data_IF_334397185742
#
_entry.id   IF_334397185742
#
_cell.length_a   1.000
_cell.length_b   1.000
_cell.length_c   1.000
_cell.angle_alpha   90.00
_cell.angle_beta   90.00
_cell.angle_gamma   90.00
#
_symmetry.space_group_name_H-M   'P 1'
#
loop_
_entity.id
_entity.type
_entity.pdbx_description
1 polymer ?
#
# COMPACT_ATOMS: atom_id res chain seq x y z
N UNK A 1 -5.76 4.23 -39.33
CA UNK A 1 -4.83 4.94 -38.58
C UNK A 1 -4.69 6.53 -37.82
N UNK A 2 -5.99 5.80 -36.89
CA UNK A 2 -6.48 7.47 -36.13
C UNK A 2 -7.17 6.99 -34.65
N UNK A 3 -6.20 6.21 -33.83
CA UNK A 3 -6.53 6.03 -32.77
C UNK A 3 -5.15 6.16 -31.72
N UNK A 4 -4.43 6.45 -32.06
CA UNK A 4 -2.89 6.64 -31.35
C UNK A 4 -2.93 8.08 -30.77
N UNK A 5 -3.74 9.06 -31.14
CA UNK A 5 -3.39 10.46 -30.93
C UNK A 5 -3.78 11.08 -28.84
N UNK A 6 -4.82 10.31 -28.64
CA UNK A 6 -4.82 10.74 -27.20
C UNK A 6 -4.71 10.11 -26.22
N UNK A 7 -3.37 9.33 -26.24
CA UNK A 7 -2.96 8.80 -25.20
C UNK A 7 -2.95 9.91 -23.39
N UNK A 8 -2.26 10.86 -24.14
CA UNK A 8 -1.49 11.71 -22.60
C UNK A 8 -3.04 13.07 -22.35
N UNK A 9 -4.03 12.94 -23.08
CA UNK A 9 -5.22 13.56 -22.24
C UNK A 9 -6.11 12.63 -22.07
N UNK A 10 -6.26 10.75 -21.97
CA UNK A 10 -6.87 9.74 -21.30
C UNK A 10 -5.86 10.51 -19.57
N UNK A 11 -4.38 9.82 -19.58
CA UNK A 11 -3.76 10.15 -18.60
C UNK A 11 -3.93 11.29 -17.90
N UNK A 12 -3.96 12.80 -18.57
CA UNK A 12 -4.17 13.98 -17.60
C UNK A 12 -5.92 13.85 -16.83
N UNK A 13 -6.43 13.52 -17.95
CA UNK A 13 -8.17 13.34 -17.29
C UNK A 13 -8.28 12.52 -16.19
N UNK A 14 -7.48 11.50 -15.89
CA UNK A 14 -8.13 10.43 -15.27
C UNK A 14 -6.64 11.13 -14.07
N UNK A 15 -6.22 11.70 -14.04
CA UNK A 15 -5.36 12.24 -13.10
C UNK A 15 -5.98 13.29 -12.45
N UNK A 16 -6.76 13.97 -13.38
CA UNK A 16 -7.55 15.46 -12.87
C UNK A 16 -9.03 14.84 -11.95
N UNK A 17 -9.28 13.78 -12.42
CA UNK A 17 -11.16 13.18 -11.78
C UNK A 17 -10.23 12.41 -10.50
N UNK A 18 -8.92 12.05 -10.23
CA UNK A 18 -8.53 11.48 -8.67
C UNK A 18 -8.19 12.23 -8.30
N UNK A 19 -7.69 13.19 -8.79
CA UNK A 19 -7.46 14.87 -7.85
C UNK A 19 -8.57 15.11 -7.17
N UNK A 20 -9.51 15.26 -7.79
CA UNK A 20 -10.88 15.81 -7.80
C UNK A 20 -11.72 14.82 -6.79
N UNK A 21 -11.55 13.64 -6.86
CA UNK A 21 -11.71 12.88 -5.72
C UNK A 21 -11.27 13.11 -4.79
N UNK A 22 -10.08 13.33 -4.59
CA UNK A 22 -9.14 13.08 -3.56
C UNK A 22 -9.30 14.82 -2.66
N UNK A 23 -9.63 15.66 -3.13
CA UNK A 23 -10.51 17.07 -2.66
C UNK A 23 -11.44 16.82 -1.99
N UNK A 24 -12.33 16.50 -2.90
CA UNK A 24 -13.97 16.19 -2.65
C UNK A 24 -13.99 15.32 -0.98
N UNK A 25 -13.15 14.16 -1.23
CA UNK A 25 -13.68 13.18 0.27
C UNK A 25 -12.40 13.46 1.23
N UNK A 26 -11.75 14.87 1.11
CA UNK A 26 -11.01 15.45 2.39
C UNK A 26 -11.72 16.33 2.89
N UNK A 27 -12.70 17.10 1.95
CA UNK A 27 -13.74 18.27 2.56
C UNK A 27 -14.51 17.84 3.43
N UNK A 28 -15.03 16.56 2.80
CA UNK A 28 -16.09 16.03 3.68
C UNK A 28 -16.43 15.56 4.87
N UNK A 29 -14.88 15.48 5.74
CA UNK A 29 -15.09 15.32 6.97
C UNK A 29 -15.18 16.69 7.80
N UNK A 30 -15.27 17.85 7.21
CA UNK A 30 -15.34 19.07 7.61
C UNK A 30 -17.35 19.77 7.96
N UNK A 31 -17.81 18.85 6.87
CA UNK A 31 -19.42 19.09 7.27
C UNK A 31 -19.43 18.03 8.78
N UNK A 32 -18.72 17.64 9.32
CA UNK A 32 -19.50 16.96 10.22
C UNK A 32 -20.15 15.86 9.86
N UNK A 33 -20.11 14.98 8.95
CA UNK A 33 -20.56 14.05 8.77
C UNK A 33 -20.70 12.92 9.48
N UNK A 34 -22.19 12.04 10.25
CA UNK A 34 -21.67 10.73 11.28
C UNK A 34 -20.62 9.91 11.13
N UNK A 35 -20.17 9.32 12.43
CA UNK A 35 -18.98 8.87 12.47
C UNK A 35 -19.01 7.62 11.51
N UNK A 36 -20.20 7.16 11.18
CA UNK A 36 -20.19 6.08 10.17
C UNK A 36 -19.55 6.34 9.08
N UNK A 37 -20.11 7.38 8.34
CA UNK A 37 -19.38 7.89 7.05
C UNK A 37 -18.01 8.27 6.87
N UNK A 38 -17.61 9.08 7.85
CA UNK A 38 -16.14 9.03 8.34
C UNK A 38 -14.94 8.04 7.73
N UNK A 39 -15.60 6.55 9.13
CA UNK A 39 -15.06 5.16 8.93
C UNK A 39 -15.11 5.13 7.57
N UNK A 40 -15.80 4.74 6.76
CA UNK A 40 -16.38 4.35 5.14
C UNK A 40 -15.60 4.65 4.59
N UNK A 41 -15.36 6.07 4.47
CA UNK A 41 -14.35 6.42 3.42
C UNK A 41 -12.87 6.77 4.15
N UNK A 42 -12.56 6.43 5.49
CA UNK A 42 -11.30 5.68 5.47
C UNK A 42 -11.05 4.74 5.03
N UNK A 43 -11.69 3.35 5.47
CA UNK A 43 -11.75 2.36 4.72
C UNK A 43 -11.60 2.26 3.47
N UNK A 44 -12.08 3.33 2.32
CA UNK A 44 -12.58 2.93 0.78
C UNK A 44 -11.16 3.85 0.61
N UNK A 45 -10.28 4.76 1.11
CA UNK A 45 -8.86 5.06 0.99
C UNK A 45 -8.06 3.94 1.10
N UNK A 46 -7.97 3.22 2.27
CA UNK A 46 -7.11 2.05 2.17
C UNK A 46 -7.27 1.19 1.69
N UNK A 47 -8.29 0.37 1.20
CA UNK A 47 -8.64 -0.38 0.15
C UNK A 47 -7.97 0.19 -1.01
N UNK A 48 -8.18 1.52 -1.56
CA UNK A 48 -7.76 1.95 -2.86
C UNK A 48 -6.29 1.92 -2.64
N UNK A 49 -5.61 2.25 -1.88
CA UNK A 49 -4.45 2.57 -1.42
C UNK A 49 -3.56 0.98 -1.84
N UNK A 50 -4.57 -0.07 -1.13
CA UNK A 50 -4.29 -1.27 -1.47
C UNK A 50 -4.18 -2.08 -2.74
N UNK A 51 -5.01 -1.70 -3.71
CA UNK A 51 -5.96 -1.91 -4.76
C UNK A 51 -4.45 -0.97 -6.34
N UNK A 52 -4.12 -0.12 -5.58
CA UNK A 52 -2.96 0.51 -6.58
C UNK A 52 -1.72 -0.09 -6.59
N UNK A 53 -1.32 -0.24 -5.08
CA UNK A 53 -0.63 -1.02 -5.33
C UNK A 53 -0.51 -2.53 -5.72
N UNK A 54 -1.56 -3.41 -5.51
CA UNK A 54 -1.47 -4.68 -6.05
C UNK A 54 -1.49 -4.19 -7.76
N UNK A 55 -2.31 -3.47 -8.37
CA UNK A 55 -2.26 -2.97 -10.16
C UNK A 55 -0.80 -2.75 -10.29
N UNK A 56 0.50 -1.86 -9.47
CA UNK A 56 1.45 -1.86 -9.83
C UNK A 56 2.08 -3.27 -9.58
N UNK A 57 2.16 -4.15 -8.55
CA UNK A 57 2.65 -5.53 -8.93
C UNK A 57 2.32 -6.41 -10.13
N UNK A 58 1.26 -6.41 -10.01
CA UNK A 58 0.45 -7.61 -11.00
C UNK A 58 0.35 -7.00 -12.28
N UNK A 59 -0.55 -6.11 -12.55
CA UNK A 59 -0.88 -5.25 -13.34
C UNK A 59 0.33 -4.50 -14.40
N UNK A 60 1.13 -4.02 -13.74
CA UNK A 60 2.33 -3.68 -14.59
C UNK A 60 3.44 -4.31 -14.38
N UNK A 61 3.67 -4.72 -13.54
CA UNK A 61 4.94 -6.24 -12.69
C UNK A 61 4.47 -7.17 -13.83
N UNK A 62 3.83 -7.74 -14.14
CA UNK A 62 3.10 -8.97 -14.06
C UNK A 62 3.83 -10.40 -13.35
N UNK A 63 4.10 -9.97 -11.64
CA UNK A 63 4.11 -10.48 -11.22
C UNK A 63 3.62 -10.88 -10.06
N UNK A 64 2.82 -12.13 -10.21
CA UNK A 64 2.22 -12.65 -8.55
C UNK A 64 2.52 -12.61 -7.26
N UNK A 65 2.72 -11.50 -6.30
CA UNK A 65 3.61 -11.58 -5.65
C UNK A 65 2.34 -11.48 -4.30
N UNK A 66 2.13 -12.96 -3.30
CA UNK A 66 1.61 -13.04 -2.14
C UNK A 66 2.14 -12.52 -0.78
N UNK A 67 2.96 -11.81 -0.88
CA UNK A 67 3.89 -10.97 0.67
C UNK A 67 3.64 -10.17 0.70
N UNK A 68 2.46 -9.45 0.38
CA UNK A 68 1.98 -8.46 0.75
C UNK A 68 1.59 -8.31 2.22
N UNK A 69 1.35 -8.94 3.12
CA UNK A 69 0.76 -9.18 3.70
C UNK A 69 2.64 -8.80 5.07
N UNK A 70 3.21 -9.90 4.69
CA UNK A 70 4.05 -9.31 5.44
C UNK A 70 5.23 -8.11 5.25
N UNK A 71 4.56 -7.06 4.20
CA UNK A 71 4.92 -5.28 4.35
C UNK A 71 4.44 -4.87 5.37
N UNK A 72 3.07 -5.25 5.34
CA UNK A 72 2.14 -4.34 6.32
C UNK A 72 2.16 -5.27 7.73
N UNK A 73 3.09 -6.10 8.17
CA UNK A 73 3.07 -6.80 9.22
C UNK A 73 4.28 -6.02 9.93
N UNK A 74 5.10 -6.10 9.13
CA UNK A 74 6.48 -5.14 9.67
C UNK A 74 6.21 -3.83 10.06
N UNK A 75 5.52 -3.02 8.93
CA UNK A 75 5.25 -2.01 9.62
C UNK A 75 4.10 -1.29 10.73
N UNK A 76 3.56 -2.12 10.92
CA UNK A 76 2.27 -2.09 11.89
C UNK A 76 2.96 -2.33 13.55
N UNK A 77 4.08 -3.83 13.33
CA UNK A 77 4.36 -3.94 14.61
C UNK A 77 6.06 -2.97 14.82
N UNK A 78 6.42 -2.81 14.12
CA UNK A 78 7.49 -1.36 14.54
C UNK A 78 6.85 -0.31 14.99
N UNK A 79 5.66 0.46 14.37
CA UNK A 79 4.72 1.31 14.67
C UNK A 79 4.11 0.86 15.94
N UNK A 80 3.24 -0.28 16.25
CA UNK A 80 3.19 -0.75 17.41
C UNK A 80 3.88 -1.10 18.46
N UNK A 81 5.50 -1.57 18.24
CA UNK A 81 6.33 -1.46 19.22
C UNK A 81 6.72 0.04 20.04
N UNK A 82 6.71 0.65 18.90
CA UNK A 82 7.49 2.41 19.42
C UNK A 82 6.11 3.20 20.21
N UNK A 83 5.09 2.77 19.38
CA UNK A 83 3.79 3.19 20.15
C UNK A 83 3.74 2.92 21.55
N UNK A 84 4.19 1.51 22.26
CA UNK A 84 3.77 0.72 23.37
C UNK A 84 4.95 0.49 24.34
N UNK A 85 6.11 1.05 23.78
CA UNK A 85 7.39 0.68 24.26
C UNK A 85 8.36 1.73 24.77
N UNK A 86 7.97 3.13 23.76
CA UNK A 86 8.69 4.31 23.77
C UNK A 86 8.22 5.47 24.02
N UNK A 87 6.95 5.16 24.05
CA UNK A 87 5.79 6.26 24.35
C UNK A 87 5.29 7.38 23.05
N UNK A 88 6.21 7.29 21.94
CA UNK A 88 6.42 7.68 20.84
C UNK A 88 4.82 8.20 20.14
N UNK A 89 4.85 9.79 20.03
CA UNK A 89 3.55 10.52 19.07
C UNK A 89 3.87 9.32 18.09
N UNK A 90 2.12 9.35 18.05
CA UNK A 90 1.83 7.80 16.73
C UNK A 90 1.68 8.81 15.95
N UNK A 91 2.09 10.29 15.02
CA UNK A 91 2.73 10.66 14.28
C UNK A 91 4.40 10.61 13.61
N UNK A 92 5.06 10.27 14.74
CA UNK A 92 6.58 10.00 14.49
C UNK A 92 6.98 8.38 14.44
N UNK A 93 5.79 7.66 15.37
CA UNK A 93 5.64 6.19 14.64
C UNK A 93 5.40 5.29 13.81
N UNK A 94 4.13 6.46 13.30
CA UNK A 94 3.98 5.85 12.20
C UNK A 94 4.86 6.36 11.05
N UNK A 95 5.90 7.32 10.70
CA UNK A 95 6.63 7.88 9.98
C UNK A 95 8.04 6.70 10.13
N UNK A 96 8.33 5.93 11.27
CA UNK A 96 9.60 4.76 11.30
C UNK A 96 8.97 3.84 11.03
N UNK A 97 7.55 3.60 11.47
CA UNK A 97 7.33 2.13 10.47
C UNK A 97 7.08 2.17 8.88
N UNK A 98 6.24 3.28 8.92
CA UNK A 98 6.36 3.42 7.23
C UNK A 98 8.24 3.34 6.62
N UNK A 99 9.60 3.94 7.62
CA UNK A 99 10.28 3.63 7.02
C UNK A 99 10.98 2.29 7.12
N UNK A 100 10.74 1.94 7.66
CA UNK A 100 10.98 0.15 8.25
C UNK A 100 10.42 -0.42 6.92
N UNK A 101 9.16 -0.24 7.05
CA UNK A 101 8.24 -1.18 5.81
C UNK A 101 8.68 -1.12 4.04
N UNK A 102 9.27 0.09 4.43
CA UNK A 102 9.70 0.79 2.54
C UNK A 102 11.24 -0.22 2.81
N UNK A 103 12.12 -0.14 3.66
CA UNK A 103 13.50 -1.08 3.67
C UNK A 103 13.20 -2.04 3.45
N UNK A 104 12.39 -3.04 4.33
CA UNK A 104 11.52 -4.53 4.08
C UNK A 104 11.27 -4.88 2.68
N UNK A 105 10.47 -3.79 2.62
CA UNK A 105 10.00 -3.88 0.70
C UNK A 105 10.41 -3.86 -0.42
N UNK A 106 11.77 -3.02 0.15
CA UNK A 106 13.02 -3.00 -0.79
C UNK A 106 13.87 -4.24 -0.78
N UNK A 107 14.14 -4.57 0.37
CA UNK A 107 15.17 -6.09 0.49
C UNK A 107 14.41 -7.24 -0.43
N UNK A 108 12.87 -7.16 -0.15
CA UNK A 108 12.20 -8.06 -0.20
C UNK A 108 11.88 -8.17 -2.41
N UNK A 109 12.19 -7.18 -2.69
CA UNK A 109 12.20 -6.52 -4.32
C UNK A 109 13.53 -7.35 -4.46
N UNK A 110 14.33 -7.08 -4.22
CA UNK A 110 15.83 -7.24 -4.40
C UNK A 110 15.88 -8.84 -4.81
N UNK A 111 15.41 -9.71 -3.67
CA UNK A 111 15.55 -11.29 -3.50
C UNK A 111 14.31 -11.56 -4.50
N UNK A 112 12.96 -11.09 -4.64
CA UNK A 112 12.83 -11.40 -5.85
C UNK A 112 12.65 -11.12 -7.38
N UNK A 113 13.54 -10.23 -7.66
CA UNK A 113 14.38 -10.04 -8.58
C UNK A 113 15.03 -11.02 -9.23
N UNK A 114 15.98 -11.48 -8.49
CA UNK A 114 16.87 -12.76 -8.66
C UNK A 114 16.23 -14.21 -8.92
N UNK A 115 14.58 -14.31 -8.92
CA UNK A 115 13.86 -15.56 -9.53
C UNK A 115 13.11 -15.19 -10.79
N UNK A 116 12.67 -16.60 -11.10
CA UNK A 116 11.79 -16.61 -12.69
C UNK A 116 10.61 -17.51 -12.10
N UNK A 117 9.65 -16.30 -13.08
CA UNK A 117 8.43 -17.42 -13.29
C UNK A 117 7.88 -17.60 -11.85
N UNK A 118 6.98 -18.87 -11.61
CA UNK A 118 6.31 -19.33 -11.01
C UNK A 118 6.55 -19.19 -9.29
N UNK A 119 8.64 -19.24 -9.12
CA UNK A 119 9.73 -19.05 -8.37
C UNK A 119 9.47 -17.80 -7.16
N UNK A 120 8.95 -16.95 -8.06
CA UNK A 120 8.90 -15.12 -6.99
C UNK A 120 7.25 -15.62 -5.92
N UNK A 121 6.33 -16.06 -6.75
CA UNK A 121 5.19 -16.58 -6.10
C UNK A 121 5.19 -17.18 -4.50
N UNK A 122 6.58 -18.28 -4.71
CA UNK A 122 6.19 -19.75 -3.45
C UNK A 122 7.47 -18.70 -2.67
N UNK A 123 8.38 -18.02 -3.14
CA UNK A 123 9.35 -16.98 -2.54
C UNK A 123 8.61 -16.25 -1.52
N UNK A 124 7.72 -15.39 -2.00
CA UNK A 124 7.08 -14.09 -1.40
C UNK A 124 6.25 -14.94 -0.44
N UNK A 125 5.62 -16.26 -0.65
CA UNK A 125 4.58 -17.17 0.10
C UNK A 125 5.61 -17.22 1.38
N UNK A 126 6.41 -18.10 1.58
CA UNK A 126 7.35 -18.27 2.54
C UNK A 126 7.77 -17.54 3.44
N UNK A 127 8.13 -16.09 3.08
CA UNK A 127 8.29 -14.61 3.34
C UNK A 127 7.25 -14.66 4.34
N UNK A 128 6.26 -14.32 3.73
CA UNK A 128 4.61 -14.10 4.38
C UNK A 128 4.04 -15.36 5.66
N UNK A 129 4.70 -16.62 5.41
CA UNK A 129 5.05 -17.57 6.60
C UNK A 129 5.71 -17.41 7.95
N UNK A 130 7.19 -17.09 7.36
CA UNK A 130 8.17 -16.60 8.30
C UNK A 130 7.69 -15.01 8.82
N UNK A 131 7.03 -14.40 8.52
CA UNK A 131 6.68 -12.98 8.99
C UNK A 131 5.18 -13.65 10.20
N UNK A 132 4.35 -14.39 9.75
CA UNK A 132 3.10 -14.80 10.13
C UNK A 132 3.86 -15.45 11.51
N UNK A 133 4.57 -16.29 11.21
CA UNK A 133 5.33 -17.34 12.62
C UNK A 133 5.91 -16.07 13.75
N UNK A 134 7.01 -15.39 12.82
CA UNK A 134 7.31 -14.51 14.06
C UNK A 134 6.15 -13.77 14.47
N UNK A 135 5.39 -12.75 14.35
CA UNK A 135 4.65 -11.67 15.02
C UNK A 135 3.65 -12.21 15.36
N UNK A 136 3.06 -13.32 14.53
CA UNK A 136 1.55 -13.84 15.62
C UNK A 136 2.07 -15.40 15.80
#
# INVERSE_FOLDING_TARGET
MSSQQNIWGRVQRDFWVGLAFVVLFLILPAFEPGKYIVTQITLFFIWAAVVTQWNLVFGVGGIFSLGHMAIFAVGGYVMAMMGLYNEWNLWAAMIVGGITAVIFSFLMGVLTLRLRGPYVAVMTLAIAQVMHALIV
#
